data_IF_971456934473
#
_entry.id   IF_971456934473
#
_cell.length_a   1.000
_cell.length_b   1.000
_cell.length_c   1.000
_cell.angle_alpha   90.00
_cell.angle_beta   90.00
_cell.angle_gamma   90.00
#
_symmetry.space_group_name_H-M   'P 1'
#
loop_
_entity.id
_entity.type
_entity.pdbx_description
1 polymer ?
#
# COMPACT_ATOMS: atom_id res chain seq x y z
N UNK A 1 -23.96 16.81 -59.53
CA UNK A 1 -23.86 15.33 -59.32
C UNK A 1 -22.91 14.97 -59.10
N UNK A 2 -22.48 13.71 -57.98
CA UNK A 2 -21.82 12.85 -57.68
C UNK A 2 -19.72 12.98 -57.34
N UNK A 3 -19.35 12.56 -56.57
CA UNK A 3 -18.36 11.97 -55.74
C UNK A 3 -17.12 10.91 -57.11
N UNK A 4 -16.12 11.44 -56.49
CA UNK A 4 -16.02 10.11 -55.77
C UNK A 4 -14.01 10.82 -55.26
N UNK A 5 -14.04 10.16 -53.82
CA UNK A 5 -12.94 10.29 -52.82
C UNK A 5 -11.16 9.49 -53.93
N UNK A 6 -10.22 10.08 -54.24
CA UNK A 6 -8.91 9.12 -53.92
C UNK A 6 -7.81 9.50 -53.11
N UNK A 7 -7.57 9.89 -52.19
CA UNK A 7 -6.55 8.77 -51.41
C UNK A 7 -5.70 9.37 -50.94
N UNK A 8 -4.97 9.14 -49.47
CA UNK A 8 -4.20 8.81 -48.68
C UNK A 8 -3.74 9.59 -47.57
N UNK A 9 -3.46 8.54 -46.85
CA UNK A 9 -2.58 8.35 -45.70
C UNK A 9 -2.57 9.33 -44.61
N UNK A 10 -2.94 9.12 -43.32
CA UNK A 10 -2.65 9.34 -42.29
C UNK A 10 -3.24 8.09 -40.87
N UNK A 11 -2.32 6.93 -41.03
CA UNK A 11 -2.63 6.00 -40.12
C UNK A 11 -2.12 6.42 -39.05
N UNK A 12 -3.15 6.68 -38.13
CA UNK A 12 -3.10 6.70 -36.69
C UNK A 12 -4.38 5.95 -36.40
N UNK A 13 -4.30 4.39 -36.58
CA UNK A 13 -4.94 3.38 -35.59
C UNK A 13 -4.33 3.84 -34.27
N UNK A 14 -4.63 4.70 -33.58
CA UNK A 14 -4.58 4.39 -31.60
C UNK A 14 -5.04 3.39 -31.49
N UNK A 15 -3.91 2.66 -30.94
CA UNK A 15 -4.05 1.08 -30.79
C UNK A 15 -4.12 1.68 -29.51
N UNK A 16 -5.14 2.02 -28.87
CA UNK A 16 -6.10 1.85 -27.50
C UNK A 16 -6.56 0.84 -27.56
N UNK A 17 -5.18 -0.36 -27.20
CA UNK A 17 -5.80 -1.37 -26.49
C UNK A 17 -6.56 -1.26 -25.20
N UNK A 18 -7.94 -1.37 -24.84
CA UNK A 18 -8.64 -1.14 -24.00
C UNK A 18 -8.45 -2.36 -23.29
N UNK A 19 -7.87 -2.55 -21.70
CA UNK A 19 -7.44 -3.89 -21.36
C UNK A 19 -8.64 -3.95 -21.40
N UNK A 20 -8.71 -4.85 -21.90
CA UNK A 20 -10.69 -5.61 -21.77
C UNK A 20 -10.10 -6.12 -20.37
N UNK A 21 -10.86 -5.73 -19.61
CA UNK A 21 -11.25 -6.09 -17.98
C UNK A 21 -12.80 -7.28 -18.20
N UNK A 22 -11.93 -8.49 -17.48
CA UNK A 22 -12.92 -9.93 -17.65
C UNK A 22 -14.02 -9.29 -16.15
N UNK A 23 -15.00 -9.20 -16.46
CA UNK A 23 -15.89 -9.16 -15.50
C UNK A 23 -16.23 -10.55 -14.40
N UNK A 24 -15.98 -10.35 -13.12
CA UNK A 24 -15.92 -12.17 -12.74
C UNK A 24 -17.53 -12.84 -12.81
N UNK A 25 -18.45 -12.15 -12.96
CA UNK A 25 -19.69 -12.62 -13.87
C UNK A 25 -19.80 -13.22 -15.09
N UNK A 26 -18.87 -12.75 -15.67
CA UNK A 26 -18.79 -13.19 -17.10
C UNK A 26 -18.20 -14.68 -17.46
N UNK A 27 -17.65 -15.02 -16.21
CA UNK A 27 -16.65 -16.57 -16.39
C UNK A 27 -17.83 -17.64 -16.22
N UNK A 28 -17.94 -18.36 -16.93
CA UNK A 28 -18.86 -19.52 -17.53
C UNK A 28 -17.52 -21.32 -16.76
N UNK A 29 -16.57 -20.98 -16.83
CA UNK A 29 -15.55 -22.44 -16.44
C UNK A 29 -14.10 -21.48 -15.83
N UNK A 30 -13.50 -22.12 -15.30
CA UNK A 30 -11.87 -22.18 -14.99
C UNK A 30 -11.49 -24.08 -15.00
N UNK A 31 -10.17 -23.57 -15.79
CA UNK A 31 -9.38 -25.02 -15.86
C UNK A 31 -8.13 -24.43 -14.87
N UNK A 32 -8.08 -25.51 -13.99
CA UNK A 32 -6.33 -25.23 -13.34
C UNK A 32 -5.97 -26.73 -13.67
N UNK A 33 -4.30 -25.74 -14.49
CA UNK A 33 -3.24 -27.08 -15.28
C UNK A 33 -2.15 -27.35 -13.92
N UNK A 34 -1.60 -27.88 -13.91
CA UNK A 34 -0.41 -28.78 -13.46
C UNK A 34 0.86 -27.52 -13.44
N UNK A 35 0.82 -26.93 -14.46
CA UNK A 35 1.87 -26.05 -14.63
C UNK A 35 1.53 -24.56 -13.96
N UNK A 36 0.85 -24.73 -12.81
CA UNK A 36 0.33 -23.40 -11.90
C UNK A 36 -0.57 -22.47 -12.49
N UNK A 37 -0.47 -22.64 -14.52
CA UNK A 37 -1.67 -21.57 -15.04
C UNK A 37 -3.16 -22.13 -14.71
N UNK A 38 -4.37 -20.80 -14.61
CA UNK A 38 -5.41 -20.62 -14.58
C UNK A 38 -5.87 -20.14 -16.09
N UNK A 39 -6.68 -20.93 -16.50
CA UNK A 39 -7.44 -20.52 -17.91
C UNK A 39 -8.95 -20.54 -17.44
N UNK A 40 -9.84 -19.66 -18.52
CA UNK A 40 -10.93 -18.76 -17.96
C UNK A 40 -11.56 -19.46 -19.29
N UNK A 41 -12.90 -19.01 -19.67
CA UNK A 41 -14.19 -19.25 -20.77
C UNK A 41 -15.05 -18.50 -20.61
N UNK A 42 -15.38 -17.73 -21.54
CA UNK A 42 -16.59 -16.66 -21.11
C UNK A 42 -17.59 -17.09 -22.02
N UNK A 43 -17.53 -18.18 -23.00
CA UNK A 43 -18.83 -18.89 -23.49
C UNK A 43 -18.50 -20.27 -23.47
N UNK A 44 -19.15 -21.07 -23.52
CA UNK A 44 -19.25 -22.49 -23.69
C UNK A 44 -18.21 -23.20 -24.98
N UNK A 45 -18.23 -22.22 -26.08
CA UNK A 45 -17.99 -22.48 -27.06
C UNK A 45 -16.69 -22.11 -27.63
N UNK A 46 -15.86 -21.65 -26.77
CA UNK A 46 -14.57 -20.69 -27.07
C UNK A 46 -13.73 -21.62 -26.50
N UNK A 47 -12.52 -21.24 -26.58
CA UNK A 47 -11.44 -21.97 -26.24
C UNK A 47 -11.29 -21.41 -25.07
N UNK A 48 -10.51 -22.22 -24.25
CA UNK A 48 -9.41 -21.65 -22.72
C UNK A 48 -8.33 -20.82 -22.66
N UNK A 49 -8.71 -19.07 -22.35
CA UNK A 49 -7.94 -18.22 -22.23
C UNK A 49 -6.82 -17.86 -21.06
N UNK A 50 -5.90 -17.70 -21.24
CA UNK A 50 -4.84 -17.53 -19.87
C UNK A 50 -5.87 -16.58 -18.81
N UNK A 51 -5.76 -16.68 -18.05
CA UNK A 51 -6.22 -15.18 -17.06
C UNK A 51 -5.08 -14.71 -16.79
N UNK A 52 -5.37 -13.24 -17.01
CA UNK A 52 -4.59 -12.02 -17.16
C UNK A 52 -3.77 -12.07 -15.63
N UNK A 53 -2.39 -12.01 -15.46
CA UNK A 53 -1.67 -11.83 -14.04
C UNK A 53 -2.15 -10.73 -13.18
N UNK A 54 -2.59 -10.06 -12.40
CA UNK A 54 -2.52 -8.98 -11.87
C UNK A 54 -1.07 -8.34 -11.81
N UNK A 55 -0.24 -7.16 -12.23
CA UNK A 55 0.71 -7.13 -12.25
C UNK A 55 0.88 -6.90 -10.67
N UNK A 56 2.08 -7.45 -10.29
CA UNK A 56 2.79 -6.68 -9.19
C UNK A 56 3.13 -5.97 -8.94
N UNK A 57 2.24 -5.22 -7.71
CA UNK A 57 2.46 -3.60 -7.55
C UNK A 57 3.48 -3.52 -6.96
N UNK A 58 3.81 -5.05 -6.40
CA UNK A 58 4.99 -4.23 -5.46
C UNK A 58 6.51 -4.83 -5.65
N UNK A 59 6.91 -4.52 -6.68
CA UNK A 59 8.05 -4.53 -8.23
C UNK A 59 9.16 -3.59 -7.68
N UNK A 60 8.45 -2.83 -6.35
CA UNK A 60 8.86 -1.28 -5.82
C UNK A 60 10.42 -1.17 -5.13
N UNK A 61 11.49 -1.13 -5.51
CA UNK A 61 12.66 -0.73 -4.67
C UNK A 61 12.50 -1.20 -3.31
N UNK A 62 13.83 -1.76 -2.30
CA UNK A 62 14.06 -1.42 -1.33
C UNK A 62 14.23 -0.44 -1.03
N UNK A 63 13.70 0.39 -0.91
CA UNK A 63 14.06 2.15 -0.05
C UNK A 63 12.45 2.33 1.01
N UNK A 64 12.88 1.65 2.38
CA UNK A 64 11.26 2.26 2.62
C UNK A 64 11.51 3.50 3.23
N UNK A 65 11.24 4.25 2.81
CA UNK A 65 11.55 5.87 3.20
C UNK A 65 10.62 6.04 4.20
N UNK A 66 11.53 6.48 5.98
CA UNK A 66 10.77 6.67 6.92
C UNK A 66 9.90 7.55 6.94
N UNK A 67 8.45 7.32 7.54
CA UNK A 67 7.69 8.68 7.43
C UNK A 67 7.72 9.64 8.04
N UNK A 68 8.96 9.95 9.26
CA UNK A 68 9.49 11.21 9.52
C UNK A 68 10.86 10.84 10.16
N UNK A 69 11.67 12.13 9.23
CA UNK A 69 13.25 11.80 10.06
C UNK A 69 13.53 11.76 11.47
N UNK A 70 12.64 12.15 12.13
CA UNK A 70 13.04 11.69 13.84
C UNK A 70 11.83 11.26 14.74
N UNK A 71 11.55 11.01 15.96
CA UNK A 71 10.78 10.21 16.70
C UNK A 71 10.27 11.70 16.88
N UNK A 72 8.59 11.65 16.31
CA UNK A 72 7.70 12.86 17.29
C UNK A 72 7.19 12.66 18.47
N UNK A 73 7.64 14.26 19.35
CA UNK A 73 7.51 14.40 20.72
C UNK A 73 5.72 14.36 20.78
N UNK A 74 6.10 13.31 22.28
CA UNK A 74 4.35 12.95 22.89
C UNK A 74 3.89 14.30 23.35
N UNK A 75 2.72 14.54 23.88
CA UNK A 75 1.88 15.55 24.18
C UNK A 75 2.61 15.02 26.11
N UNK A 76 2.63 16.17 26.47
CA UNK A 76 3.12 16.10 28.04
C UNK A 76 1.96 15.46 29.26
N UNK A 77 0.78 15.46 29.01
CA UNK A 77 -0.18 14.67 29.37
C UNK A 77 0.23 13.19 29.34
N UNK A 78 0.26 12.84 28.31
CA UNK A 78 0.31 11.36 27.57
C UNK A 78 1.64 10.97 28.38
N UNK A 79 3.04 11.42 28.32
CA UNK A 79 3.75 11.19 29.19
C UNK A 79 3.86 10.91 30.54
N UNK A 80 2.73 12.00 30.93
CA UNK A 80 2.94 11.82 32.60
C UNK A 80 2.28 10.32 32.67
N UNK A 81 0.88 10.53 32.35
CA UNK A 81 0.40 8.59 32.38
C UNK A 81 1.11 7.43 32.36
N UNK A 82 1.93 7.75 31.32
CA UNK A 82 3.30 6.59 30.70
C UNK A 82 3.88 6.29 32.01
N UNK A 83 4.07 7.56 33.05
CA UNK A 83 5.28 7.69 34.06
C UNK A 83 4.12 7.34 35.31
N UNK A 84 3.17 6.95 35.58
CA UNK A 84 2.21 6.33 36.49
C UNK A 84 2.35 5.12 36.10
N UNK A 85 1.96 4.72 34.67
CA UNK A 85 2.19 3.52 34.39
C UNK A 85 3.27 2.57 34.53
N UNK A 86 4.34 3.10 34.91
CA UNK A 86 5.98 3.03 35.27
C UNK A 86 5.66 1.91 35.85
N UNK A 87 5.71 1.59 37.25
CA UNK A 87 5.55 0.59 38.38
C UNK A 87 4.72 -0.71 37.59
N UNK A 88 4.01 -1.14 37.10
CA UNK A 88 3.20 -2.04 36.29
C UNK A 88 4.06 -2.71 35.40
N UNK A 89 5.00 -1.89 35.38
CA UNK A 89 5.95 -2.66 33.97
C UNK A 89 7.16 -3.42 34.34
N UNK A 90 7.89 -4.31 33.87
CA UNK A 90 9.21 -4.87 34.25
C UNK A 90 10.48 -3.67 34.25
N UNK A 91 11.17 -3.86 35.21
CA UNK A 91 12.07 -2.76 35.42
C UNK A 91 12.94 -2.46 34.04
N UNK A 92 13.07 -3.61 33.79
CA UNK A 92 13.83 -3.49 31.75
C UNK A 92 13.39 -2.82 31.17
N UNK A 93 12.33 -2.46 31.01
CA UNK A 93 11.84 -1.73 30.39
C UNK A 93 11.26 0.11 30.75
N UNK A 94 12.08 0.05 32.27
CA UNK A 94 11.81 1.54 32.26
C UNK A 94 12.44 2.34 31.85
N UNK A 95 14.14 2.53 31.58
CA UNK A 95 14.78 2.84 30.74
C UNK A 95 13.74 3.68 29.42
N UNK A 96 12.84 2.66 28.36
CA UNK A 96 12.37 3.32 27.83
C UNK A 96 11.06 4.59 27.98
N UNK A 97 10.71 4.48 28.82
CA UNK A 97 9.98 5.78 29.00
C UNK A 97 10.51 6.76 29.68
N UNK A 98 11.34 6.03 30.47
CA UNK A 98 12.05 7.60 30.69
C UNK A 98 13.00 8.65 30.01
N UNK A 99 13.36 7.98 29.03
CA UNK A 99 14.09 8.38 27.37
C UNK A 99 12.57 9.31 26.48
N UNK A 100 11.52 9.05 26.87
CA UNK A 100 10.29 9.44 25.66
C UNK A 100 10.41 10.69 25.65
N UNK A 101 10.81 11.04 24.34
CA UNK A 101 10.44 12.45 23.40
C UNK A 101 9.30 13.43 23.77
N UNK A 102 8.87 14.61 24.63
CA UNK A 102 7.95 15.19 24.80
C UNK A 102 7.58 16.38 24.93
N UNK A 103 6.61 17.28 24.48
CA UNK A 103 6.44 18.58 24.38
C UNK A 103 5.78 19.26 25.95
N UNK A 104 7.36 19.91 26.41
CA UNK A 104 6.94 20.30 27.44
C UNK A 104 6.90 21.44 27.18
N UNK A 105 5.73 22.28 27.64
CA UNK A 105 5.62 24.07 27.85
C UNK A 105 6.12 24.90 28.70
N UNK A 106 6.49 24.11 29.93
CA UNK A 106 6.98 25.18 30.95
C UNK A 106 8.37 24.29 31.69
N UNK A 107 9.35 25.03 30.88
CA UNK A 107 10.71 24.53 31.88
C UNK A 107 10.90 23.87 33.00
N UNK A 108 9.74 24.69 33.67
CA UNK A 108 9.93 24.63 35.16
C UNK A 108 9.51 23.62 36.07
N UNK A 109 8.52 22.52 35.26
CA UNK A 109 8.01 21.69 35.19
C UNK A 109 8.32 20.27 34.73
N UNK A 110 9.70 20.29 33.72
CA UNK A 110 10.60 19.16 33.18
C UNK A 110 11.68 19.10 34.24
N UNK A 111 12.03 19.80 34.78
CA UNK A 111 13.13 19.81 35.57
C UNK A 111 13.44 18.70 36.85
N UNK A 112 12.10 18.14 37.19
CA UNK A 112 11.68 17.43 38.43
C UNK A 112 11.66 16.01 38.12
N UNK A 113 11.85 15.30 36.76
CA UNK A 113 12.15 14.03 37.07
C UNK A 113 13.63 13.25 36.30
N UNK A 114 14.57 14.55 36.42
CA UNK A 114 15.88 13.62 36.62
C UNK A 114 16.65 13.63 37.82
N UNK A 115 16.43 13.30 38.74
CA UNK A 115 17.26 13.40 40.21
C UNK A 115 16.53 11.80 40.66
N UNK A 116 17.45 11.42 40.43
CA UNK A 116 18.09 9.23 41.57
C UNK A 116 19.10 9.98 41.64
#
# INVERSE_FOLDING_TARGET
MISKNVRLEDTQVHVLEIRKTINLLDIVALQYNLDGMIRYKTNFQQEYQELPRRPNKNKVQNSHVPLYESPLPIEFTKFIHLQEMRPLIHRDYHPFYDYLNHNCTNPSNCSHILSI
#
